data_IF_235424389114
#
_entry.id   IF_235424389114
#
_cell.length_a   1.000
_cell.length_b   1.000
_cell.length_c   1.000
_cell.angle_alpha   90.00
_cell.angle_beta   90.00
_cell.angle_gamma   90.00
#
_symmetry.space_group_name_H-M   'P 1'
#
loop_
_entity.id
_entity.type
_entity.pdbx_description
1 polymer ?
#
# COMPACT_ATOMS: atom_id res chain seq x y z
N UNK A 1 -4.29 1.22 -19.76
CA UNK A 1 -4.72 0.83 -18.53
C UNK A 1 -5.99 0.01 -19.00
N UNK A 2 -6.51 -1.52 -19.22
CA UNK A 2 -7.02 -2.55 -20.24
C UNK A 2 -8.35 -2.45 -19.16
N UNK A 3 -7.67 -2.91 -18.19
CA UNK A 3 -8.94 -3.44 -17.12
C UNK A 3 -8.60 -2.78 -15.85
N UNK A 4 -9.92 -2.93 -14.84
CA UNK A 4 -9.38 -2.65 -13.46
C UNK A 4 -10.76 -3.54 -12.41
N UNK A 5 -10.24 -4.37 -11.98
CA UNK A 5 -10.51 -5.41 -10.78
C UNK A 5 -10.43 -5.18 -8.97
N UNK A 6 -11.91 -4.57 -8.87
CA UNK A 6 -11.51 -3.96 -7.57
C UNK A 6 -12.24 -5.60 -6.69
N UNK A 7 -11.65 -5.02 -5.35
CA UNK A 7 -12.41 -6.49 -4.56
C UNK A 7 -13.64 -6.36 -4.47
N UNK A 8 -14.49 -7.78 -4.68
CA UNK A 8 -16.07 -7.69 -4.50
C UNK A 8 -16.57 -7.00 -3.19
N UNK A 9 -15.70 -7.65 -2.12
CA UNK A 9 -15.83 -7.30 -0.40
C UNK A 9 -15.86 -5.76 0.04
N UNK A 10 -15.34 -5.28 -1.05
CA UNK A 10 -15.02 -3.77 -0.40
C UNK A 10 -15.82 -3.28 -0.35
N UNK A 11 -15.79 -2.71 0.87
CA UNK A 11 -17.06 -2.35 2.26
C UNK A 11 -16.26 -0.14 2.71
N UNK A 12 -16.90 0.74 1.67
CA UNK A 12 -16.04 1.92 1.98
C UNK A 12 -16.52 2.83 3.47
N UNK A 13 -18.32 1.85 3.63
CA UNK A 13 -18.03 2.48 5.70
C UNK A 13 -16.79 1.83 6.33
N UNK A 14 -16.18 0.41 5.96
CA UNK A 14 -15.35 0.21 7.08
C UNK A 14 -14.17 -0.48 6.56
N UNK A 15 -14.30 0.24 5.38
CA UNK A 15 -12.18 0.45 4.28
C UNK A 15 -12.31 -1.25 4.28
N UNK A 16 -12.78 -1.83 4.30
CA UNK A 16 -12.36 -3.34 4.27
C UNK A 16 -12.28 -3.91 2.76
N UNK A 17 -11.07 -4.69 2.89
CA UNK A 17 -10.70 -5.18 1.64
C UNK A 17 -10.33 -4.38 0.65
N UNK A 18 -9.75 -3.27 0.99
CA UNK A 18 -9.55 -1.75 -0.15
C UNK A 18 -8.34 -2.47 -0.64
N UNK A 19 -8.60 -2.97 -1.81
CA UNK A 19 -7.43 -3.36 -2.91
C UNK A 19 -7.71 -3.67 -4.24
N UNK A 20 -7.53 -3.16 -5.58
CA UNK A 20 -7.28 -3.61 -6.71
C UNK A 20 -6.55 -3.71 -7.26
N UNK A 21 -6.62 -4.69 -8.37
CA UNK A 21 -6.08 -4.76 -9.74
C UNK A 21 -6.05 -4.10 -11.07
N UNK A 22 -4.57 -3.59 -11.62
CA UNK A 22 -5.04 -2.86 -12.74
C UNK A 22 -4.36 -3.75 -13.81
N UNK A 23 -5.08 -3.61 -14.97
CA UNK A 23 -4.26 -4.70 -15.83
C UNK A 23 -3.99 -3.75 -16.63
N UNK A 24 -2.58 -3.72 -17.41
CA UNK A 24 -2.36 -2.86 -18.57
C UNK A 24 -2.39 -3.64 -19.67
N UNK A 25 -2.32 -2.73 -20.83
CA UNK A 25 -2.61 -2.70 -21.78
C UNK A 25 -1.68 -3.99 -22.80
N UNK A 26 -0.90 -3.43 -22.56
CA UNK A 26 0.17 -4.19 -23.08
C UNK A 26 1.36 -4.24 -21.76
N UNK A 27 2.06 -5.42 -22.06
CA UNK A 27 3.13 -5.68 -20.79
C UNK A 27 4.03 -4.75 -20.75
N UNK A 28 4.51 -4.23 -19.39
CA UNK A 28 5.65 -2.85 -19.21
C UNK A 28 6.64 -3.97 -19.78
N UNK A 29 7.88 -3.09 -20.29
CA UNK A 29 8.74 -3.41 -20.58
C UNK A 29 9.87 -3.34 -19.53
N UNK A 30 10.68 -4.23 -18.81
CA UNK A 30 11.42 -4.42 -17.15
C UNK A 30 12.50 -3.64 -17.70
N UNK A 31 13.14 -3.26 -16.81
CA UNK A 31 14.61 -2.51 -16.77
C UNK A 31 14.95 -2.45 -15.84
N UNK A 32 16.23 -1.59 -15.90
CA UNK A 32 16.46 -1.06 -14.64
C UNK A 32 16.32 -0.15 -13.14
N UNK A 33 14.91 0.78 -14.17
CA UNK A 33 13.91 1.76 -13.37
C UNK A 33 12.32 0.84 -13.34
N UNK A 34 12.06 -0.20 -14.39
CA UNK A 34 11.13 -0.68 -14.03
C UNK A 34 11.12 -2.26 -13.59
N UNK A 35 10.85 -2.50 -12.49
CA UNK A 35 11.20 -3.96 -11.97
C UNK A 35 9.60 -4.51 -11.21
N UNK A 36 9.77 -5.71 -11.09
CA UNK A 36 8.29 -6.22 -10.17
C UNK A 36 8.80 -6.08 -8.83
N UNK A 37 7.56 -5.99 -7.86
CA UNK A 37 8.27 -6.70 -6.60
C UNK A 37 7.31 -8.06 -6.01
N UNK A 38 8.03 -8.71 -4.46
CA UNK A 38 7.79 -10.09 -4.86
C UNK A 38 6.24 -9.38 -3.56
N UNK A 39 5.09 -10.58 -3.39
CA UNK A 39 4.16 -10.20 -2.77
C UNK A 39 4.58 -11.03 -1.53
N UNK A 40 3.74 -10.31 -0.15
CA UNK A 40 3.65 -11.26 1.03
C UNK A 40 2.69 -12.59 0.84
N UNK A 41 2.90 -13.33 0.60
CA UNK A 41 2.16 -14.65 1.19
C UNK A 41 1.55 -15.15 2.20
N UNK A 42 2.77 -15.33 3.17
CA UNK A 42 2.40 -14.77 4.37
C UNK A 42 1.84 -14.07 5.59
N UNK A 43 1.13 -13.68 6.49
CA UNK A 43 0.79 -12.94 7.42
C UNK A 43 1.96 -12.85 8.36
N UNK A 44 3.26 -12.23 8.37
CA UNK A 44 4.53 -12.78 8.58
C UNK A 44 5.70 -11.89 8.84
N UNK A 45 4.96 -10.75 8.05
CA UNK A 45 5.96 -9.51 8.28
C UNK A 45 5.87 -9.04 10.16
N UNK A 46 7.54 -8.43 10.31
CA UNK A 46 7.85 -8.38 11.92
C UNK A 46 7.22 -7.05 12.22
N UNK A 47 6.75 -7.68 13.51
CA UNK A 47 6.45 -5.85 13.50
C UNK A 47 7.76 -5.66 14.67
N UNK A 48 7.20 -4.22 15.10
CA UNK A 48 8.63 -3.14 15.39
C UNK A 48 9.82 -3.29 14.69
N UNK A 49 10.03 -3.86 13.63
CA UNK A 49 10.87 -3.29 12.71
C UNK A 49 10.25 -2.58 11.55
N UNK A 50 11.04 -1.93 10.96
CA UNK A 50 10.70 -1.25 10.13
C UNK A 50 10.27 -1.47 8.25
N UNK A 51 9.40 -0.74 7.94
CA UNK A 51 9.32 -0.87 6.33
C UNK A 51 8.92 0.64 5.65
N UNK A 52 9.11 0.67 4.06
CA UNK A 52 8.99 1.02 3.68
C UNK A 52 8.19 1.82 3.14
N UNK A 53 7.43 3.05 3.39
CA UNK A 53 6.40 3.54 2.20
C UNK A 53 6.76 4.41 1.28
N UNK A 54 5.99 4.46 0.30
CA UNK A 54 6.56 5.76 -1.29
C UNK A 54 5.57 5.96 -1.84
N UNK A 55 5.52 7.34 -2.21
CA UNK A 55 4.33 8.16 -3.36
C UNK A 55 4.89 9.19 -3.85
N UNK A 56 4.31 9.80 -4.39
CA UNK A 56 3.94 11.11 -4.89
C UNK A 56 3.23 12.01 -4.03
N UNK A 57 2.32 11.70 -2.89
CA UNK A 57 1.07 12.69 -1.91
C UNK A 57 1.85 13.71 -1.14
N UNK A 58 0.84 14.05 -0.30
CA UNK A 58 1.38 15.71 0.19
C UNK A 58 2.81 14.84 1.22
N UNK A 59 3.07 15.90 1.07
CA UNK A 59 4.59 16.34 2.15
C UNK A 59 3.80 16.32 3.69
N UNK A 60 2.81 17.12 3.66
CA UNK A 60 2.39 17.87 5.08
C UNK A 60 1.04 17.41 4.58
N UNK A 61 0.28 17.42 5.49
CA UNK A 61 -1.55 17.05 5.49
C UNK A 61 -2.06 18.87 5.33
N UNK A 62 -3.06 18.25 4.34
CA UNK A 62 -3.88 19.50 3.60
C UNK A 62 -2.80 20.40 2.80
N UNK A 63 -1.55 19.56 2.29
CA UNK A 63 -0.53 20.40 1.67
C UNK A 63 -1.13 20.42 -0.17
N UNK A 64 0.38 20.63 -0.52
CA UNK A 64 0.51 20.21 -2.03
C UNK A 64 0.93 18.71 -2.39
N UNK A 65 0.70 18.02 -3.35
CA UNK A 65 1.68 16.82 -4.24
C UNK A 65 3.09 17.31 -4.32
N UNK A 66 3.75 16.11 -4.16
CA UNK A 66 5.40 15.98 -4.17
C UNK A 66 5.72 16.28 -5.65
N UNK A 67 6.08 17.13 -6.13
CA UNK A 67 6.83 16.85 -7.63
C UNK A 67 8.04 15.72 -7.90
N UNK A 68 8.25 14.94 -6.41
CA UNK A 68 9.13 14.46 -6.94
C UNK A 68 9.23 13.05 -6.21
N UNK A 69 8.99 11.52 -6.33
CA UNK A 69 9.11 10.36 -5.45
C UNK A 69 9.37 10.82 -4.12
N UNK A 70 9.00 10.71 -3.06
CA UNK A 70 9.22 10.72 -1.74
C UNK A 70 9.47 9.00 -1.17
N UNK A 71 9.93 9.01 0.08
CA UNK A 71 10.21 7.52 0.75
C UNK A 71 10.19 7.85 1.99
N UNK A 72 9.77 7.35 3.37
CA UNK A 72 9.98 6.91 4.50
C UNK A 72 9.80 5.91 5.15
N UNK A 73 10.90 5.15 5.86
CA UNK A 73 11.07 4.45 6.36
C UNK A 73 10.16 4.28 7.74
N UNK A 74 9.17 3.91 8.07
CA UNK A 74 7.97 3.26 9.60
C UNK A 74 7.78 2.09 9.72
N UNK A 75 7.98 2.15 11.23
CA UNK A 75 8.10 1.15 11.83
C UNK A 75 6.88 0.21 12.00
N UNK A 76 6.74 -0.86 11.43
CA UNK A 76 5.47 -1.85 11.79
C UNK A 76 4.39 -1.89 12.75
N UNK A 77 3.89 -1.54 13.24
CA UNK A 77 2.76 -1.62 14.63
C UNK A 77 2.15 -2.60 14.79
N UNK A 78 1.55 -3.31 15.92
CA UNK A 78 1.21 -4.44 16.26
C UNK A 78 -0.20 -4.57 16.16
N UNK A 79 -1.00 -4.95 15.94
CA UNK A 79 -2.32 -5.30 15.71
C UNK A 79 -2.93 -4.40 16.88
N UNK A 80 -3.02 -5.01 18.24
CA UNK A 80 -3.20 -4.69 18.73
C UNK A 80 -3.50 -3.11 19.51
N UNK A 81 -2.03 -2.55 19.33
CA UNK A 81 -1.87 -1.12 19.37
C UNK A 81 -2.48 -0.23 18.30
N UNK A 82 -2.69 -0.71 16.98
CA UNK A 82 -3.53 -0.30 16.03
C UNK A 82 -5.05 -0.29 16.21
N UNK A 83 -5.40 -1.36 16.61
CA UNK A 83 -7.13 -1.82 16.93
C UNK A 83 -7.97 -0.93 18.33
N UNK A 84 -6.55 -0.31 18.93
CA UNK A 84 -6.77 0.79 20.03
C UNK A 84 -7.03 2.13 19.88
N UNK A 85 -5.77 2.37 18.81
CA UNK A 85 -5.93 3.62 18.23
C UNK A 85 -6.78 4.00 17.53
N UNK A 86 -7.55 2.99 17.11
CA UNK A 86 -8.71 3.48 15.97
C UNK A 86 -9.97 2.93 16.53
N UNK A 87 -10.01 2.31 17.89
CA UNK A 87 -10.83 2.00 18.55
C UNK A 87 -12.60 2.61 18.51
N UNK A 88 -12.54 3.89 18.77
CA UNK A 88 -13.27 4.81 18.95
C UNK A 88 -13.61 5.61 16.84
N UNK A 89 -13.03 5.38 15.87
CA UNK A 89 -13.33 5.60 14.34
C UNK A 89 -13.89 4.54 13.51
N UNK A 90 -12.82 3.22 13.85
CA UNK A 90 -13.29 2.29 12.57
C UNK A 90 -12.78 0.72 13.13
N UNK A 91 -13.19 0.08 12.93
CA UNK A 91 -12.90 -1.30 13.32
C UNK A 91 -11.89 -1.86 12.36
N UNK A 92 -10.28 -2.30 13.03
CA UNK A 92 -9.37 -2.79 12.22
C UNK A 92 -9.62 -4.63 12.13
N UNK A 93 -9.35 -4.45 11.01
CA UNK A 93 -9.56 -5.98 10.33
C UNK A 93 -8.29 -6.81 10.60
N UNK A 94 -8.19 -8.53 10.30
CA UNK A 94 -7.46 -8.99 9.91
C UNK A 94 -6.54 -8.55 8.57
N UNK A 95 -7.20 -8.09 7.24
CA UNK A 95 -7.17 -7.47 6.28
C UNK A 95 -6.47 -6.06 5.97
N UNK A 96 -6.05 -5.99 7.49
CA UNK A 96 -5.36 -4.07 7.30
C UNK A 96 -4.38 -4.70 8.06
N UNK A 97 -2.87 -3.75 7.57
CA UNK A 97 -1.31 -3.67 8.38
C UNK A 97 -1.60 -2.37 8.84
N UNK A 98 -0.73 -1.80 10.20
CA UNK A 98 -0.71 -0.81 10.38
C UNK A 98 1.10 -0.15 10.52
N UNK A 99 0.96 0.22 9.90
CA UNK A 99 2.97 1.14 10.12
C UNK A 99 2.81 2.70 10.39
N UNK A 100 3.95 3.51 11.23
CA UNK A 100 4.12 4.66 11.76
C UNK A 100 4.20 4.64 13.05
N UNK A 101 5.26 5.95 13.43
CA UNK A 101 5.51 6.20 14.76
C UNK A 101 4.77 6.69 16.02
N UNK A 102 4.48 6.33 17.17
CA UNK A 102 3.67 6.47 17.87
C UNK A 102 3.63 8.24 18.17
N UNK A 103 4.32 8.49 18.30
CA UNK A 103 4.91 9.94 18.27
C UNK A 103 4.48 10.87 17.27
N UNK A 104 4.34 9.98 16.03
CA UNK A 104 3.80 10.74 14.55
C UNK A 104 4.60 11.39 14.19
N UNK A 105 4.52 12.23 12.83
CA UNK A 105 5.32 12.79 12.30
C UNK A 105 6.22 12.03 11.16
N UNK A 106 5.94 10.59 10.74
CA UNK A 106 6.22 10.32 9.45
C UNK A 106 5.44 9.33 9.39
N UNK A 107 4.57 9.66 8.31
CA UNK A 107 3.68 8.44 7.13
C UNK A 107 3.65 8.77 5.77
N UNK A 108 2.47 7.76 5.64
CA UNK A 108 1.91 8.35 3.91
C UNK A 108 0.80 9.69 4.42
N UNK A 109 0.20 10.09 3.28
CA UNK A 109 -0.50 10.98 3.07
C UNK A 109 -1.51 10.96 2.13
N UNK A 110 -2.40 12.26 1.61
CA UNK A 110 -3.03 11.99 0.85
C UNK A 110 -2.30 12.21 -0.70
N UNK A 111 -3.15 11.15 -1.37
CA UNK A 111 -2.33 11.27 -2.81
C UNK A 111 -1.31 9.85 -2.94
N UNK A 112 -0.75 9.13 -1.74
CA UNK A 112 -0.76 8.01 -1.49
C UNK A 112 -0.97 6.67 -1.37
N UNK A 113 -2.40 6.66 -1.28
CA UNK A 113 -3.62 5.52 -1.35
C UNK A 113 -3.36 4.62 -2.50
N UNK A 114 -3.00 3.74 -2.19
CA UNK A 114 -2.41 2.16 -3.61
C UNK A 114 -1.15 2.36 -3.76
N UNK A 115 -0.48 3.57 -2.97
CA UNK A 115 0.88 3.32 -2.89
C UNK A 115 1.41 1.72 -2.13
N UNK A 116 2.72 1.47 -1.98
CA UNK A 116 3.90 0.02 -1.86
C UNK A 116 4.27 0.13 -0.34
N UNK A 117 3.83 -0.55 0.76
CA UNK A 117 4.22 -0.68 1.99
C UNK A 117 5.48 -2.00 1.91
N UNK A 118 6.89 -1.87 2.33
CA UNK A 118 7.40 -2.60 1.43
C UNK A 118 8.32 -3.46 2.72
N UNK A 119 8.18 -4.65 2.83
CA UNK A 119 9.05 -4.64 4.11
C UNK A 119 10.76 -5.95 2.94
N UNK A 120 11.93 -6.16 3.39
CA UNK A 120 12.62 -6.73 3.29
C UNK A 120 12.10 -7.14 1.87
N UNK A 121 12.31 -6.49 0.53
CA UNK A 121 12.16 -6.15 -1.12
C UNK A 121 11.14 -7.24 -0.96
N UNK A 122 9.41 -6.69 -0.27
CA UNK A 122 8.44 -7.51 -0.46
C UNK A 122 7.10 -6.78 -0.24
N UNK A 123 6.23 -6.92 -1.00
CA UNK A 123 4.98 -5.78 -0.67
C UNK A 123 3.90 -6.59 0.63
N UNK A 124 4.21 -5.99 1.73
CA UNK A 124 3.20 -6.46 2.74
C UNK A 124 1.89 -5.91 2.74
N UNK A 125 1.90 -4.59 2.37
CA UNK A 125 0.89 -3.65 2.41
C UNK A 125 0.68 -2.94 1.34
N UNK A 126 -0.44 -2.32 1.07
CA UNK A 126 -0.79 -0.91 0.06
C UNK A 126 -1.52 -0.04 1.22
N UNK A 127 -0.98 1.11 0.50
CA UNK A 127 -1.49 2.05 1.54
C UNK A 127 -2.57 2.69 1.15
N UNK A 128 -3.96 2.87 2.69
CA UNK A 128 -5.35 2.52 1.83
C UNK A 128 -5.67 4.22 2.56
N UNK A 129 -5.79 3.76 4.37
CA UNK A 129 -6.45 5.26 4.69
C UNK A 129 -5.47 5.48 6.06
N UNK A 130 -5.67 6.66 6.57
CA UNK A 130 -5.09 7.17 7.85
C UNK A 130 -6.74 8.02 8.95
N UNK A 131 -5.98 8.26 10.15
CA UNK A 131 -6.60 9.86 10.90
C UNK A 131 -5.66 11.21 10.59
N UNK A 132 -5.75 11.54 9.35
CA UNK A 132 -4.77 12.60 9.21
C UNK A 132 -3.53 11.98 8.33
N UNK A 133 -2.36 12.88 8.88
CA UNK A 133 -1.27 12.16 8.59
C UNK A 133 -0.41 12.66 9.07
N UNK A 134 0.38 11.50 9.57
CA UNK A 134 2.01 11.70 10.58
C UNK A 134 1.11 12.40 11.57
N UNK A 135 -0.16 11.56 12.46
CA UNK A 135 -0.50 12.20 13.82
C UNK A 135 -0.60 11.28 14.86
N UNK A 136 0.17 12.24 15.59
CA UNK A 136 0.46 11.24 17.04
C UNK A 136 -1.17 10.17 17.48
N UNK A 137 -0.41 9.22 17.86
CA UNK A 137 -1.21 7.93 18.11
C UNK A 137 -1.85 7.46 17.22
N UNK A 138 -1.89 7.85 15.72
CA UNK A 138 -2.92 7.37 15.03
C UNK A 138 -1.58 6.63 13.51
N UNK A 139 -1.38 5.33 13.73
CA UNK A 139 -0.69 4.89 12.44
C UNK A 139 -1.31 5.03 11.46
N UNK A 140 -0.78 4.67 9.87
CA UNK A 140 -1.12 4.63 8.62
C UNK A 140 -1.90 3.45 8.30
N UNK A 141 -2.82 3.08 8.06
CA UNK A 141 -3.48 1.48 7.65
C UNK A 141 -3.21 1.46 6.44
N UNK A 142 -3.12 0.25 6.02
CA UNK A 142 -2.43 -0.21 4.55
C UNK A 142 -3.57 -1.92 4.54
N UNK A 143 -3.68 -1.52 3.11
CA UNK A 143 -4.27 -3.51 3.05
C UNK A 143 -3.60 -4.36 3.21
N UNK A 144 -3.62 -5.27 4.42
CA UNK A 144 -2.39 -6.52 4.18
C UNK A 144 -2.58 -7.63 2.98
N UNK A 145 -1.53 -7.81 2.02
CA UNK A 145 -1.50 -8.35 0.92
C UNK A 145 -1.23 -9.56 0.96
N UNK A 146 -0.45 -10.01 2.26
CA UNK A 146 -0.79 -11.69 2.80
C UNK A 146 -2.32 -12.14 2.65
N UNK A 147 -3.14 -11.84 3.80
CA UNK A 147 -4.54 -12.15 3.93
C UNK A 147 -5.44 -11.84 2.59
N UNK A 148 -5.30 -10.95 1.77
CA UNK A 148 -5.80 -10.57 0.34
C UNK A 148 -5.03 -11.43 -0.56
N UNK A 149 -3.63 -12.45 -0.52
CA UNK A 149 -3.38 -12.54 -1.49
C UNK A 149 -3.88 -14.36 -2.60
N UNK A 150 -5.18 -14.83 -1.95
CA UNK A 150 -6.01 -15.75 -2.50
C UNK A 150 -6.51 -15.46 -3.48
N UNK A 151 -7.01 -13.49 -3.44
CA UNK A 151 -7.67 -12.58 -4.83
C UNK A 151 -7.13 -12.24 -5.17
N UNK A 152 -5.96 -11.36 -5.02
CA UNK A 152 -4.65 -10.76 -5.64
C UNK A 152 -4.88 -12.18 -7.10
N UNK A 153 -4.40 -13.30 -6.99
CA UNK A 153 -3.83 -14.90 -6.68
C UNK A 153 -4.42 -14.89 -8.73
N UNK A 154 -6.12 -15.04 -8.06
CA UNK A 154 -7.08 -15.33 -8.90
C UNK A 154 -7.34 -14.78 -9.73
N UNK A 155 -7.32 -12.96 -9.42
CA UNK A 155 -7.40 -11.82 -10.20
C UNK A 155 -6.30 -11.25 -11.65
N UNK A 156 -5.15 -11.73 -10.85
CA UNK A 156 -3.91 -11.47 -11.40
C UNK A 156 -3.23 -12.74 -11.94
N UNK A 157 -1.78 -12.04 -13.02
CA UNK A 157 -1.32 -12.70 -14.00
C UNK A 157 -0.25 -13.91 -13.17
N UNK A 158 -0.26 -13.54 -11.61
CA UNK A 158 0.36 -14.01 -10.26
C UNK A 158 0.48 -15.46 -10.09
N UNK A 159 1.98 -16.09 -9.94
CA UNK A 159 1.92 -17.27 -9.41
C UNK A 159 2.81 -17.47 -8.67
N UNK A 160 1.97 -18.28 -7.44
CA UNK A 160 2.83 -18.28 -6.24
C UNK A 160 4.05 -19.05 -6.51
N UNK A 161 5.17 -18.69 -6.54
CA UNK A 161 6.49 -19.23 -6.15
C UNK A 161 7.45 -18.60 -6.14
N UNK A 162 9.04 -19.34 -5.61
CA UNK A 162 10.13 -18.85 -5.35
C UNK A 162 11.11 -17.99 -6.21
N UNK A 163 10.21 -17.13 -7.29
CA UNK A 163 10.94 -16.34 -8.59
C UNK A 163 9.67 -15.30 -8.49
N UNK A 164 10.01 -13.95 -8.82
CA UNK A 164 9.43 -12.88 -8.78
C UNK A 164 8.36 -12.78 -9.80
N UNK A 165 7.32 -13.02 -9.30
CA UNK A 165 5.80 -12.44 -10.12
C UNK A 165 5.46 -11.47 -10.91
N UNK A 166 5.23 -10.91 -11.90
CA UNK A 166 4.97 -9.53 -12.73
C UNK A 166 3.55 -8.87 -12.33
N UNK A 167 3.52 -8.60 -11.32
CA UNK A 167 2.66 -7.40 -10.97
C UNK A 167 2.86 -6.17 -11.30
N UNK A 168 2.33 -5.37 -11.99
CA UNK A 168 2.10 -3.98 -11.69
C UNK A 168 0.88 -3.34 -11.13
N UNK A 169 1.05 -2.93 -9.87
CA UNK A 169 0.28 -1.77 -9.23
C UNK A 169 0.22 -0.87 -9.77
N UNK A 170 -0.99 -0.35 -10.51
CA UNK A 170 -1.26 0.94 -11.23
C UNK A 170 -2.04 1.38 -10.15
N UNK A 171 -2.34 3.00 -9.99
CA UNK A 171 -2.94 3.57 -8.80
C UNK A 171 -4.30 4.12 -9.13
N UNK A 172 -4.99 4.43 -8.43
CA UNK A 172 -6.34 4.96 -8.12
C UNK A 172 -6.16 6.33 -8.40
N UNK A 173 -6.80 7.03 -9.08
CA UNK A 173 -7.28 8.75 -9.58
C UNK A 173 -8.51 9.39 -9.00
N UNK A 174 -8.23 10.55 -8.45
CA UNK A 174 -9.47 11.80 -8.69
C UNK A 174 -8.73 12.60 -9.80
N UNK A 175 -9.04 12.41 -10.93
CA UNK A 175 -8.80 13.63 -11.73
C UNK A 175 -8.06 14.46 -12.12
N UNK A 176 -7.15 14.34 -12.95
CA UNK A 176 -6.96 14.98 -14.47
C UNK A 176 -5.83 14.34 -14.87
N UNK A 177 -5.33 13.58 -16.40
CA UNK A 177 -4.57 14.15 -17.29
C UNK A 177 -3.30 13.21 -17.17
N UNK A 178 -2.61 13.18 -18.03
CA UNK A 178 -1.25 12.10 -18.64
C UNK A 178 -0.88 11.26 -17.73
N UNK A 179 -0.98 10.04 -18.10
CA UNK A 179 -0.06 8.59 -18.39
C UNK A 179 1.04 9.04 -17.16
N UNK A 180 0.94 8.50 -16.27
CA UNK A 180 2.17 7.47 -15.39
C UNK A 180 2.69 6.34 -15.17
N UNK A 181 3.65 6.14 -15.22
CA UNK A 181 3.85 4.64 -14.91
C UNK A 181 4.86 4.73 -13.62
N UNK A 182 4.15 3.56 -12.58
CA UNK A 182 5.32 3.72 -11.15
C UNK A 182 5.80 2.21 -11.63
N UNK A 183 7.55 2.73 -11.25
CA UNK A 183 8.24 1.93 -11.08
C UNK A 183 8.39 1.65 -9.31
N UNK A 184 8.69 0.66 -9.33
CA UNK A 184 9.35 0.16 -7.65
C UNK A 184 10.96 0.83 -7.78
N UNK A 185 11.01 2.16 -7.08
CA UNK A 185 12.83 1.78 -7.04
C UNK A 185 12.97 1.02 -5.72
N UNK A 186 14.34 0.82 -6.25
CA UNK A 186 14.98 0.16 -4.83
C UNK A 186 15.47 1.02 -4.03
N UNK A 187 15.28 1.74 -2.91
CA UNK A 187 15.93 2.85 -2.51
C UNK A 187 16.57 1.93 -1.52
#
# INVERSE_FOLDING_TARGET
>A
MCSVKIHKSYNSSTIDYDVSIVKLCSNATLNTRVQTIRLSEKDNYTENSYATVSGWGYEVENGNLSSALRAVSVPITSRTYCTNAYSRVISITRNMICAGYSEGGKDACQGDSGGPLVQNNTLIGVVSFGMGCAQKSYPGVYSNVANLISWIAKNSDYVPTNSAPKIYTVWWFYVFCSLLYLCVYNI
#
